data_IF_624764587418
#
_entry.id   IF_624764587418
#
_cell.length_a   1.000
_cell.length_b   1.000
_cell.length_c   1.000
_cell.angle_alpha   90.00
_cell.angle_beta   90.00
_cell.angle_gamma   90.00
#
_symmetry.space_group_name_H-M   'P 1'
#
loop_
_entity.id
_entity.type
_entity.pdbx_description
1 polymer ?
#
# COMPACT_ATOMS: atom_id res chain seq x y z
N UNK A 1 20.77 18.78 16.88
CA UNK A 1 21.24 17.54 15.95
C UNK A 1 19.92 16.57 15.91
N UNK A 2 19.59 16.30 14.76
CA UNK A 2 18.77 15.14 14.43
C UNK A 2 18.34 13.75 14.95
N UNK A 3 17.24 13.56 15.17
CA UNK A 3 17.10 12.06 16.15
C UNK A 3 15.89 11.74 15.39
N UNK A 4 15.74 9.82 15.45
CA UNK A 4 15.08 9.30 14.63
C UNK A 4 14.18 8.40 15.81
N UNK A 5 12.82 8.69 15.77
CA UNK A 5 11.78 8.10 16.60
C UNK A 5 11.34 7.16 16.42
N UNK A 6 10.58 6.22 17.07
CA UNK A 6 9.78 4.51 16.58
C UNK A 6 8.65 4.80 17.00
N UNK A 7 7.80 5.66 16.41
CA UNK A 7 6.14 5.71 16.89
C UNK A 7 5.33 4.31 16.30
N UNK A 8 6.03 3.54 15.38
CA UNK A 8 5.17 2.09 15.50
C UNK A 8 6.03 1.36 14.46
N UNK A 9 5.27 -0.01 14.03
CA UNK A 9 6.19 -0.71 13.20
C UNK A 9 7.55 -1.44 13.83
N UNK A 10 7.47 -1.11 14.66
CA UNK A 10 8.77 -1.76 15.87
C UNK A 10 8.34 -3.17 16.41
N UNK A 11 8.89 -4.21 16.31
CA UNK A 11 8.54 -5.29 16.24
C UNK A 11 7.17 -5.99 15.83
N UNK A 12 6.82 -5.46 15.08
CA UNK A 12 5.56 -5.96 14.45
C UNK A 12 5.59 -5.12 13.22
N UNK A 13 4.53 -5.78 12.16
CA UNK A 13 4.74 -5.58 10.69
C UNK A 13 3.80 -4.37 10.21
N UNK A 14 3.08 -3.88 11.42
CA UNK A 14 1.94 -2.99 10.76
C UNK A 14 1.66 -1.86 11.23
N UNK A 15 1.43 -0.64 11.56
CA UNK A 15 1.53 0.90 11.99
C UNK A 15 2.99 1.56 11.58
N UNK A 16 3.55 1.26 10.50
CA UNK A 16 4.67 2.19 9.99
C UNK A 16 4.59 3.82 10.27
N UNK A 17 5.09 4.15 11.48
CA UNK A 17 5.32 5.88 11.54
C UNK A 17 7.12 6.06 12.57
N UNK A 18 7.49 7.19 11.46
CA UNK A 18 9.12 7.31 11.97
C UNK A 18 9.10 8.70 12.25
N UNK A 19 9.55 9.69 13.04
CA UNK A 19 9.54 10.62 13.56
C UNK A 19 10.74 10.72 13.27
N UNK A 20 11.59 11.90 12.24
CA UNK A 20 12.85 12.51 12.32
C UNK A 20 12.57 13.95 12.42
N UNK A 21 13.53 14.14 13.56
CA UNK A 21 13.06 15.75 14.91
C UNK A 21 14.48 16.42 14.28
N UNK A 22 14.44 17.60 13.89
CA UNK A 22 15.29 18.41 13.91
C UNK A 22 15.46 19.99 13.94
N UNK A 23 16.31 20.91 14.26
CA UNK A 23 16.33 22.29 14.79
C UNK A 23 15.95 22.96 13.55
N UNK A 24 15.32 22.24 12.47
CA UNK A 24 14.83 22.83 11.08
C UNK A 24 13.18 22.38 11.55
N UNK A 25 12.52 21.59 11.70
CA UNK A 25 11.43 20.83 11.62
C UNK A 25 11.83 19.48 12.32
N UNK A 26 9.93 18.92 11.87
CA UNK A 26 9.57 17.51 12.18
C UNK A 26 9.06 16.72 10.76
N UNK A 27 9.76 15.94 10.60
CA UNK A 27 9.08 15.13 9.52
C UNK A 27 9.00 13.44 9.51
N UNK A 28 7.37 13.49 9.48
CA UNK A 28 6.81 11.78 9.52
C UNK A 28 7.34 11.03 8.44
N UNK A 29 7.56 10.37 8.49
CA UNK A 29 8.16 8.80 7.35
C UNK A 29 7.02 7.77 7.59
N UNK A 30 5.59 7.50 7.08
CA UNK A 30 5.08 7.13 7.10
C UNK A 30 3.61 7.06 8.42
N UNK A 31 2.35 6.92 7.94
CA UNK A 31 1.09 7.44 8.61
C UNK A 31 0.68 6.36 8.61
N UNK A 32 1.14 4.85 9.15
CA UNK A 32 0.39 3.98 9.15
C UNK A 32 -0.91 3.08 10.22
N UNK A 33 -1.75 2.50 9.89
CA UNK A 33 -2.49 2.30 10.86
C UNK A 33 -1.88 0.52 11.61
N UNK A 34 -2.43 -0.16 12.76
CA UNK A 34 -2.22 -1.07 13.44
C UNK A 34 -2.99 -2.07 12.44
N UNK A 35 -3.06 -3.43 12.04
CA UNK A 35 -3.81 -4.48 11.05
C UNK A 35 -4.03 -5.78 11.68
N UNK A 36 -4.18 -6.55 11.53
CA UNK A 36 -3.92 -7.73 12.09
C UNK A 36 -4.81 -8.00 13.24
N UNK A 37 -4.42 -8.61 14.54
CA UNK A 37 -4.46 -9.20 15.89
C UNK A 37 -5.49 -7.82 16.24
N UNK A 38 -6.38 -8.33 17.43
CA UNK A 38 -7.51 -7.26 17.94
C UNK A 38 -6.46 -6.34 18.76
N UNK A 39 -5.49 -7.01 19.59
CA UNK A 39 -4.23 -5.75 20.20
C UNK A 39 -3.30 -5.07 19.37
N UNK A 40 -3.69 -5.24 18.79
CA UNK A 40 -2.82 -4.37 17.70
C UNK A 40 -3.73 -3.41 16.81
N UNK A 41 -4.58 -3.52 16.25
CA UNK A 41 -5.91 -2.69 16.05
C UNK A 41 -6.55 -1.81 17.54
N UNK A 42 -6.47 -2.46 18.51
CA UNK A 42 -6.47 -0.97 19.76
C UNK A 42 -5.73 -0.04 19.89
N UNK A 43 -4.16 0.11 19.32
CA UNK A 43 -3.30 0.84 19.56
C UNK A 43 -3.22 1.62 18.64
N UNK A 44 -4.81 1.93 17.56
CA UNK A 44 -4.78 3.00 16.49
C UNK A 44 -5.32 3.50 17.60
N UNK A 45 -6.08 3.81 19.04
CA UNK A 45 -7.07 4.74 19.47
C UNK A 45 -5.68 5.37 20.43
N UNK A 46 -5.27 4.37 20.43
CA UNK A 46 -4.28 5.36 21.44
C UNK A 46 -3.68 6.65 21.38
N UNK A 47 -3.35 7.63 22.07
CA UNK A 47 -2.68 9.25 21.32
C UNK A 47 -1.41 8.65 21.40
N UNK A 48 -0.65 9.42 20.35
CA UNK A 48 0.46 9.36 19.40
C UNK A 48 1.11 10.15 20.73
N UNK A 49 2.73 9.62 21.47
CA UNK A 49 3.12 10.69 21.83
C UNK A 49 3.96 11.95 21.84
N UNK A 50 3.11 12.42 20.51
CA UNK A 50 3.55 13.47 19.44
C UNK A 50 2.38 14.41 19.22
N UNK A 51 2.28 15.73 19.08
CA UNK A 51 1.35 16.69 18.96
C UNK A 51 1.13 16.49 17.24
N UNK A 52 0.43 16.01 16.66
CA UNK A 52 -0.28 16.25 14.97
C UNK A 52 0.22 17.16 15.07
N UNK A 53 -0.08 18.90 15.31
CA UNK A 53 0.04 20.20 14.62
C UNK A 53 1.41 20.53 15.23
N UNK A 54 2.45 19.64 15.45
CA UNK A 54 3.93 19.96 15.58
C UNK A 54 4.55 19.23 14.43
N UNK A 55 4.01 18.65 13.42
CA UNK A 55 4.57 17.83 12.21
C UNK A 55 4.66 19.01 11.30
N UNK A 56 5.55 19.41 10.64
CA UNK A 56 5.86 20.21 9.71
C UNK A 56 5.49 19.33 8.21
N UNK A 57 5.70 17.87 8.30
CA UNK A 57 5.93 17.19 6.67
C UNK A 57 5.38 15.82 6.74
N UNK A 58 4.60 15.15 6.29
CA UNK A 58 4.52 13.99 5.90
C UNK A 58 4.72 13.62 4.73
N UNK A 59 5.91 11.90 4.63
CA UNK A 59 6.38 11.65 3.47
C UNK A 59 6.03 9.98 3.71
N UNK A 60 5.19 9.57 2.24
CA UNK A 60 4.41 7.90 2.53
C UNK A 60 5.32 7.26 1.15
N UNK A 61 5.69 6.26 1.69
CA UNK A 61 6.53 4.94 0.94
C UNK A 61 5.52 4.59 -0.39
N UNK A 62 4.26 3.78 0.39
CA UNK A 62 3.30 3.83 -0.54
C UNK A 62 2.03 3.34 -0.27
N UNK A 63 1.15 2.89 -1.02
CA UNK A 63 -0.21 2.89 -0.38
C UNK A 63 -0.78 1.99 0.28
N UNK A 64 -0.38 1.16 0.81
CA UNK A 64 -0.92 0.74 1.91
C UNK A 64 -1.27 1.08 3.12
N UNK A 65 -2.25 0.49 3.63
CA UNK A 65 -3.31 1.09 4.71
C UNK A 65 -2.41 0.99 6.48
N UNK A 66 -1.39 -0.01 6.31
CA UNK A 66 -0.27 0.13 7.48
C UNK A 66 0.51 0.88 7.29
N UNK A 67 0.52 1.63 6.00
CA UNK A 67 1.58 2.74 5.70
C UNK A 67 1.04 4.14 5.67
N UNK A 68 0.09 3.96 5.49
CA UNK A 68 -1.15 5.45 5.47
C UNK A 68 -2.23 5.51 6.07
N UNK A 69 -2.86 4.46 6.62
CA UNK A 69 -4.12 4.26 6.89
C UNK A 69 -4.57 5.70 8.20
N UNK A 70 -3.31 5.72 9.24
CA UNK A 70 -3.81 6.58 9.95
C UNK A 70 -3.61 8.23 9.82
N UNK A 71 -3.30 8.56 8.59
CA UNK A 71 -3.32 9.94 8.05
C UNK A 71 -4.61 10.91 8.28
N UNK A 72 -5.80 10.20 8.06
CA UNK A 72 -6.93 10.93 8.31
C UNK A 72 -7.18 11.27 9.60
N UNK A 73 -6.67 10.22 10.77
CA UNK A 73 -6.86 10.57 12.00
C UNK A 73 -6.02 11.59 12.46
N UNK A 74 -4.60 11.69 11.66
CA UNK A 74 -3.67 12.74 12.39
C UNK A 74 -3.95 13.77 11.93
N UNK A 75 -4.69 14.14 10.27
CA UNK A 75 -5.35 15.23 10.12
C UNK A 75 -6.42 15.75 10.95
N UNK A 76 -7.17 14.97 11.56
CA UNK A 76 -8.42 15.23 12.32
C UNK A 76 -8.28 15.80 13.75
N UNK A 77 -6.78 14.91 14.18
CA UNK A 77 -6.27 15.06 15.62
C UNK A 77 -5.09 16.69 15.34
N UNK A 78 -5.17 17.20 14.60
CA UNK A 78 -4.57 18.50 13.90
C UNK A 78 -3.09 18.93 13.43
N UNK A 79 -3.01 17.90 12.34
CA UNK A 79 -2.23 17.99 11.67
C UNK A 79 -2.45 18.75 10.35
N UNK A 80 -1.48 20.02 10.03
CA UNK A 80 -2.11 20.57 9.33
C UNK A 80 -0.32 21.26 8.16
N UNK A 81 0.44 20.16 8.69
CA UNK A 81 1.50 19.97 7.40
C UNK A 81 1.53 20.07 6.15
N UNK A 82 2.70 19.56 5.43
CA UNK A 82 2.69 19.00 3.89
C UNK A 82 2.37 17.63 3.72
N UNK A 83 2.14 16.77 2.67
CA UNK A 83 2.02 15.44 2.95
C UNK A 83 2.41 15.20 1.54
N UNK A 84 3.54 14.73 1.09
CA UNK A 84 4.45 13.92 -0.35
C UNK A 84 3.96 12.29 -0.20
N UNK A 85 3.64 11.77 -1.24
CA UNK A 85 4.32 10.29 -2.38
C UNK A 85 4.56 10.44 -3.30
N UNK A 86 4.99 9.93 -3.72
CA UNK A 86 4.95 9.54 -5.47
C UNK A 86 3.59 9.44 -5.91
N UNK A 87 3.88 10.02 -7.61
CA UNK A 87 1.98 10.36 -8.10
C UNK A 87 1.12 9.45 -8.01
N UNK A 88 2.13 8.13 -8.50
CA UNK A 88 0.86 6.86 -8.21
C UNK A 88 0.54 6.47 -6.93
N UNK A 89 1.45 6.75 -6.19
CA UNK A 89 0.74 6.49 -4.30
C UNK A 89 -0.39 7.21 -4.00
N UNK A 90 -0.09 8.89 -4.42
CA UNK A 90 -1.06 10.26 -3.93
C UNK A 90 -2.82 9.38 -5.05
N UNK A 91 -2.43 9.19 -6.09
CA UNK A 91 -3.85 8.47 -6.99
C UNK A 91 -4.22 7.50 -6.02
N UNK A 92 -3.49 6.40 -5.76
CA UNK A 92 -4.07 5.29 -5.33
C UNK A 92 -5.40 5.72 -3.85
N UNK A 93 -4.07 6.55 -3.18
CA UNK A 93 -4.90 7.06 -1.61
C UNK A 93 -6.25 7.98 -2.11
N UNK A 94 -6.76 8.07 -2.83
CA UNK A 94 -7.59 9.02 -3.02
C UNK A 94 -9.13 7.58 -3.21
N UNK A 95 -9.07 6.76 -3.32
CA UNK A 95 -9.80 5.64 -3.51
C UNK A 95 -9.08 4.44 -1.77
N UNK A 96 -8.47 4.61 -1.75
CA UNK A 96 -7.58 3.98 -0.46
C UNK A 96 -8.34 4.60 1.04
N UNK A 97 -7.86 5.38 1.15
CA UNK A 97 -8.51 5.57 2.35
C UNK A 97 -10.13 6.01 2.83
N UNK A 98 -10.12 6.70 1.59
CA UNK A 98 -12.40 6.82 1.75
C UNK A 98 -12.68 5.32 1.71
N UNK A 99 -12.27 4.64 1.17
CA UNK A 99 -13.06 3.20 1.53
C UNK A 99 -12.59 2.08 2.79
N UNK A 100 -11.26 2.59 3.50
CA UNK A 100 -10.85 2.67 4.37
C UNK A 100 -12.15 2.95 5.81
N UNK A 101 -12.03 4.46 5.21
CA UNK A 101 -13.00 4.86 6.50
C UNK A 101 -14.48 4.03 6.11
N UNK A 102 -14.91 4.04 5.19
CA UNK A 102 -16.18 3.54 4.57
C UNK A 102 -16.22 2.34 5.77
N UNK A 103 -15.20 1.06 5.21
CA UNK A 103 -15.14 0.09 6.38
C UNK A 103 -15.67 0.23 7.93
N UNK A 104 -14.63 1.02 8.15
CA UNK A 104 -15.00 1.27 9.82
C UNK A 104 -16.17 2.08 9.98
N UNK A 105 -16.88 2.89 9.08
CA UNK A 105 -18.11 3.25 9.46
C UNK A 105 -19.00 1.98 9.23
N UNK A 106 -19.12 1.13 8.51
CA UNK A 106 -19.58 -0.28 8.53
C UNK A 106 -19.65 -1.28 9.93
N UNK A 107 -18.25 -0.98 9.74
CA UNK A 107 -18.13 -1.86 11.45
C UNK A 107 -19.07 -1.35 12.71
N UNK A 108 -18.58 0.36 12.64
CA UNK A 108 -19.11 0.62 13.80
C UNK A 108 -20.76 0.72 13.62
N UNK A 109 -21.47 0.73 12.67
CA UNK A 109 -22.90 0.56 12.52
C UNK A 109 -23.55 -0.84 12.81
N UNK A 110 -22.69 -1.86 12.42
CA UNK A 110 -22.77 -3.13 12.63
C UNK A 110 -22.89 -3.19 14.73
N UNK A 111 -21.57 -2.69 14.79
CA UNK A 111 -21.83 -2.98 16.38
C UNK A 111 -22.77 -2.37 17.12
N UNK A 112 -22.68 -1.04 16.51
CA UNK A 112 -24.16 -0.26 17.35
C UNK A 112 -25.29 -1.39 16.97
N UNK A 113 -25.77 -1.87 15.61
CA UNK A 113 -27.13 -2.41 15.67
C UNK A 113 -27.11 -3.82 16.56
N UNK A 114 -25.95 -4.35 16.45
CA UNK A 114 -25.73 -5.78 17.96
C UNK A 114 -25.56 -5.33 19.22
N UNK A 115 -25.05 -4.16 19.49
CA UNK A 115 -24.99 -4.29 21.09
C UNK A 115 -23.66 -4.59 21.18
N UNK A 116 -22.81 -4.92 20.82
CA UNK A 116 -21.67 -5.85 20.79
C UNK A 116 -20.20 -4.85 21.82
N UNK A 117 -20.45 -3.43 21.41
CA UNK A 117 -19.04 -2.66 21.36
C UNK A 117 -19.30 -2.68 22.87
N UNK A 118 -18.27 -2.38 24.15
CA UNK A 118 -18.22 -1.40 25.16
C UNK A 118 -18.72 -0.14 24.95
N UNK A 119 -18.38 0.74 23.82
CA UNK A 119 -18.94 2.17 23.70
C UNK A 119 -20.25 2.33 22.93
N UNK A 120 -20.83 3.46 23.56
CA UNK A 120 -22.44 3.86 23.04
C UNK A 120 -21.85 5.29 22.83
N UNK A 121 -22.31 5.54 21.49
CA UNK A 121 -22.14 5.15 20.57
C UNK A 121 -20.69 3.99 19.95
N UNK A 122 -20.77 3.26 19.12
CA UNK A 122 -19.60 2.93 18.46
C UNK A 122 -19.22 4.08 17.40
N UNK A 123 -17.96 4.44 17.38
CA UNK A 123 -17.64 5.25 16.15
C UNK A 123 -16.35 4.72 15.48
N UNK A 124 -16.52 4.79 14.43
CA UNK A 124 -15.39 4.86 13.45
C UNK A 124 -13.77 5.39 13.50
N UNK A 125 -12.59 5.16 13.44
CA UNK A 125 -11.45 6.36 14.03
C UNK A 125 -12.07 7.46 13.00
N UNK A 126 -12.12 6.93 11.96
CA UNK A 126 -12.20 8.29 11.10
C UNK A 126 -13.27 7.94 9.96
N UNK A 127 -14.08 8.81 8.96
CA UNK A 127 -15.57 8.03 8.15
C UNK A 127 -15.16 8.42 6.55
N UNK A 128 -15.51 7.80 6.25
CA UNK A 128 -14.86 7.52 4.13
C UNK A 128 -15.18 9.50 4.18
N UNK A 129 -14.95 10.35 4.74
CA UNK A 129 -15.12 11.55 4.17
C UNK A 129 -13.86 12.25 4.86
N UNK A 130 -13.74 11.82 5.64
CA UNK A 130 -12.05 12.05 6.79
C UNK A 130 -11.23 11.60 5.94
N UNK A 131 -11.41 10.24 5.09
CA UNK A 131 -10.67 9.50 4.51
C UNK A 131 -10.12 10.52 3.41
N UNK A 132 -11.09 10.47 2.75
CA UNK A 132 -10.89 11.67 1.03
C UNK A 132 -10.38 12.83 1.57
N UNK A 133 -10.83 13.68 2.72
CA UNK A 133 -9.89 14.90 2.53
C UNK A 133 -8.58 14.66 3.02
N UNK A 134 -8.23 13.42 3.81
CA UNK A 134 -6.66 13.49 3.99
C UNK A 134 -5.97 12.86 2.54
N UNK A 135 -6.49 12.53 1.91
CA UNK A 135 -5.69 12.00 0.33
C UNK A 135 -5.94 13.21 -0.52
N UNK A 136 -6.64 14.20 -0.36
CA UNK A 136 -6.93 15.75 -1.26
C UNK A 136 -5.34 16.12 -0.65
N UNK A 137 -4.93 15.87 0.59
CA UNK A 137 -3.63 16.50 1.29
C UNK A 137 -2.28 16.19 0.65
N UNK A 138 -2.17 15.12 -0.24
CA UNK A 138 -1.27 14.58 -0.48
C UNK A 138 -1.02 15.05 -1.55
N UNK A 139 0.25 15.24 -2.08
CA UNK A 139 1.10 16.05 -3.27
C UNK A 139 1.99 14.76 -3.88
N UNK A 140 1.66 14.84 -5.35
CA UNK A 140 2.27 13.77 -5.73
C UNK A 140 3.57 13.98 -6.36
N UNK A 141 4.72 13.24 -6.18
CA UNK A 141 6.47 14.20 -6.61
C UNK A 141 6.97 12.56 -7.11
N UNK A 142 8.01 12.72 -8.28
CA UNK A 142 8.51 12.14 -9.30
C UNK A 142 9.28 11.11 -8.38
N UNK A 143 10.07 10.27 -8.71
CA UNK A 143 11.11 9.42 -8.32
C UNK A 143 12.20 10.28 -8.68
N UNK A 144 13.54 9.70 -8.18
CA UNK A 144 14.88 10.38 -8.32
C UNK A 144 15.27 12.24 -8.14
N UNK A 145 14.04 13.14 -8.47
CA UNK A 145 13.98 14.38 -7.97
C UNK A 145 13.66 14.62 -6.72
N UNK A 146 15.09 15.25 -5.88
CA UNK A 146 14.78 15.48 -4.87
C UNK A 146 13.96 17.12 -4.33
N UNK A 147 13.53 17.16 -3.11
CA UNK A 147 12.59 17.90 -2.56
C UNK A 147 12.86 18.41 -1.38
N UNK A 148 13.35 19.61 -1.95
CA UNK A 148 13.58 20.28 -0.71
C UNK A 148 12.68 20.62 0.49
N UNK A 149 12.10 20.35 1.93
CA UNK A 149 11.89 20.20 2.63
C UNK A 149 11.75 22.02 3.87
N UNK A 150 12.73 22.24 3.20
CA UNK A 150 13.31 22.76 4.48
C UNK A 150 15.03 23.19 4.47
N UNK A 151 15.39 24.46 4.39
CA UNK A 151 17.11 24.65 4.51
C UNK A 151 17.71 23.53 5.35
N UNK A 152 18.82 22.52 4.87
CA UNK A 152 19.08 21.10 5.07
C UNK A 152 18.40 19.71 5.27
N UNK A 153 16.58 20.07 5.19
CA UNK A 153 16.12 18.67 4.92
C UNK A 153 16.04 18.58 3.82
N UNK A 154 16.29 17.67 2.58
CA UNK A 154 15.72 17.25 1.47
C UNK A 154 15.33 15.61 1.79
N UNK A 155 14.54 15.40 1.06
CA UNK A 155 13.81 14.28 0.84
C UNK A 155 13.84 13.82 -0.98
N UNK A 156 14.27 12.54 -0.76
CA UNK A 156 14.14 11.47 -2.18
C UNK A 156 13.81 10.14 -2.40
N UNK A 157 12.41 10.38 -3.17
CA UNK A 157 12.09 9.47 -3.27
C UNK A 157 12.96 8.21 -4.95
N UNK A 158 12.29 6.89 -4.48
CA UNK A 158 13.64 5.81 -5.19
C UNK A 158 12.98 4.83 -5.48
N UNK A 159 12.33 3.88 -6.46
CA UNK A 159 11.54 2.87 -6.93
C UNK A 159 11.62 1.98 -5.39
N UNK A 160 10.81 1.72 -5.19
CA UNK A 160 11.27 0.43 -4.05
C UNK A 160 10.25 -1.08 -4.83
N UNK A 161 9.60 -1.00 -5.60
CA UNK A 161 9.13 -2.12 -6.29
C UNK A 161 7.99 -2.83 -5.91
N UNK A 162 7.54 -2.67 -4.87
CA UNK A 162 6.70 -3.32 -4.01
C UNK A 162 5.16 -3.19 -4.39
N UNK A 163 4.90 -2.64 -4.65
CA UNK A 163 3.68 -1.97 -5.31
C UNK A 163 3.62 -0.82 -6.03
N UNK A 164 2.63 -0.33 -7.36
CA UNK A 164 2.79 0.70 -7.52
C UNK A 164 2.81 1.83 -7.50
N UNK A 165 3.83 2.84 -7.01
CA UNK A 165 3.93 4.35 -6.71
C UNK A 165 5.07 3.56 -5.54
N UNK A 166 5.79 2.51 -5.17
CA UNK A 166 6.04 2.39 -3.83
C UNK A 166 7.68 3.28 -4.08
N UNK A 167 7.71 3.58 -2.53
CA UNK A 167 8.81 4.38 -2.73
C UNK A 167 10.21 3.93 -1.37
N UNK A 168 11.56 3.74 -1.99
CA UNK A 168 12.23 3.62 -0.63
C UNK A 168 12.66 5.67 -0.24
N UNK A 169 12.80 5.65 0.78
CA UNK A 169 12.49 7.43 0.27
C UNK A 169 14.42 7.48 1.66
N UNK A 170 14.99 8.62 0.50
CA UNK A 170 16.30 8.96 1.63
C UNK A 170 15.80 10.49 2.13
N UNK A 171 16.37 10.70 3.29
CA UNK A 171 16.02 11.58 3.62
C UNK A 171 17.93 12.43 4.18
N UNK A 172 18.16 13.29 3.87
CA UNK A 172 19.46 14.19 3.99
C UNK A 172 18.94 15.40 4.61
N UNK A 173 19.76 15.34 5.88
CA UNK A 173 19.67 16.10 7.15
C UNK A 173 20.66 16.36 7.80
N UNK A 174 20.89 17.64 7.90
CA UNK A 174 22.41 18.01 7.99
C UNK A 174 24.15 17.08 7.84
N UNK A 175 23.64 17.18 6.60
CA UNK A 175 24.69 16.45 5.87
C UNK A 175 25.27 14.45 6.16
N UNK A 176 23.85 13.90 6.52
CA UNK A 176 23.38 12.91 6.92
C UNK A 176 22.48 12.47 5.64
N UNK A 177 22.53 11.33 5.33
CA UNK A 177 21.49 10.20 4.97
C UNK A 177 20.97 9.18 5.73
N UNK A 178 19.77 9.06 6.02
CA UNK A 178 18.53 8.01 6.73
C UNK A 178 17.95 7.86 5.40
N UNK A 179 17.99 6.30 5.55
CA UNK A 179 17.40 5.65 4.34
C UNK A 179 16.05 5.07 4.96
N UNK A 180 14.50 5.28 4.54
CA UNK A 180 13.53 4.33 4.59
C UNK A 180 13.00 3.56 3.63
N UNK A 181 13.37 2.15 3.39
CA UNK A 181 13.01 1.22 2.74
C UNK A 181 11.68 1.29 2.29
N UNK A 182 10.69 1.58 3.04
CA UNK A 182 9.36 1.07 2.90
C UNK A 182 9.32 0.01 3.02
N UNK A 183 8.11 -0.97 2.41
CA UNK A 183 8.33 -2.37 1.83
C UNK A 183 9.06 -2.82 0.51
N UNK A 184 9.23 -3.91 0.62
CA UNK A 184 10.73 -4.17 -0.77
C UNK A 184 9.82 -5.03 -2.16
N UNK A 185 9.91 -4.02 -3.04
CA UNK A 185 9.65 -5.57 -3.89
C UNK A 185 10.46 -6.47 -4.50
N UNK A 186 10.02 -7.95 -4.85
CA UNK A 186 11.19 -8.49 -4.79
C UNK A 186 12.00 -8.52 -6.37
N UNK A 187 12.85 -8.75 -6.60
CA UNK A 187 14.27 -8.99 -7.85
C UNK A 187 13.16 -9.94 -8.68
N UNK A 188 13.45 -9.45 -10.10
CA UNK A 188 12.31 -9.96 -11.36
C UNK A 188 11.03 -10.17 -10.99
N UNK A 189 10.31 -9.60 -10.79
CA UNK A 189 8.57 -9.24 -10.14
C UNK A 189 8.33 -8.67 -11.96
N UNK A 190 7.36 -9.71 -11.95
CA UNK A 190 6.68 -9.52 -13.47
C UNK A 190 5.83 -8.42 -13.82
N UNK A 191 5.27 -7.44 -12.60
CA UNK A 191 5.04 -6.33 -13.06
C UNK A 191 5.45 -5.29 -13.36
N UNK A 192 6.16 -5.22 -11.74
CA UNK A 192 6.81 -3.41 -11.07
C UNK A 192 8.30 -4.19 -11.59
N UNK A 193 8.95 -2.87 -12.07
CA UNK A 193 10.66 -2.75 -11.69
C UNK A 193 10.90 -3.18 -10.41
N UNK A 194 12.04 -3.74 -10.69
CA UNK A 194 12.85 -4.15 -9.49
C UNK A 194 13.34 -2.93 -8.79
N UNK A 195 13.46 -3.03 -7.64
CA UNK A 195 13.89 -1.68 -6.75
C UNK A 195 15.31 -0.80 -7.29
N UNK A 196 14.98 0.16 -7.14
CA UNK A 196 16.39 1.31 -7.43
C UNK A 196 17.27 0.80 -6.67
N UNK A 197 18.42 1.02 -6.87
CA UNK A 197 19.89 0.99 -6.08
C UNK A 197 20.09 2.38 -4.89
N UNK A 198 19.95 2.01 -3.10
CA UNK A 198 20.41 3.51 -2.90
C UNK A 198 22.20 2.52 -2.66
N UNK A 199 22.61 4.20 -3.60
CA UNK A 199 24.24 4.47 -3.59
C UNK A 199 25.13 4.23 -2.02
N UNK A 200 24.70 5.28 -0.98
CA UNK A 200 25.14 5.43 -0.01
C UNK A 200 24.06 6.05 0.79
N UNK A 201 24.50 5.86 2.10
CA UNK A 201 23.49 5.86 3.55
C UNK A 201 24.16 5.60 4.58
N UNK A 202 24.09 6.74 5.43
CA UNK A 202 24.84 6.77 7.01
C UNK A 202 24.08 6.01 7.82
N UNK A 203 22.56 5.79 7.30
CA UNK A 203 21.65 4.69 8.80
C UNK A 203 20.55 4.27 7.37
N UNK A 204 20.28 3.32 7.73
CA UNK A 204 19.10 2.32 7.00
C UNK A 204 18.08 1.70 7.96
N UNK A 205 16.24 2.15 8.05
CA UNK A 205 15.70 1.52 8.08
C UNK A 205 15.08 0.44 7.64
N UNK A 206 15.00 -0.23 7.52
CA UNK A 206 14.69 -1.48 6.86
C UNK A 206 13.74 -2.52 7.55
N UNK A 207 12.66 -2.82 5.81
CA UNK A 207 11.37 -3.48 6.83
C UNK A 207 12.36 -5.02 6.57
N UNK A 208 11.71 -6.19 7.50
CA UNK A 208 12.29 -7.23 7.83
C UNK A 208 10.78 -8.16 8.18
N UNK A 209 10.05 -8.30 7.35
CA UNK A 209 8.38 -8.85 6.95
C UNK A 209 8.95 -10.55 6.89
N UNK A 210 9.92 -10.56 6.13
CA UNK A 210 10.70 -11.88 5.40
C UNK A 210 12.04 -12.07 6.22
N UNK A 211 12.66 -11.30 7.34
CA UNK A 211 13.84 -11.47 7.86
C UNK A 211 14.22 -13.13 8.48
N UNK A 212 13.26 -13.56 8.50
CA UNK A 212 13.40 -15.25 9.12
C UNK A 212 13.39 -15.90 8.22
N UNK A 213 13.11 -15.87 7.40
CA UNK A 213 13.53 -16.87 6.13
C UNK A 213 13.71 -16.84 4.82
N UNK A 214 13.77 -17.84 4.03
CA UNK A 214 14.11 -17.88 2.47
C UNK A 214 12.64 -17.84 1.85
N UNK A 215 12.72 -17.34 0.55
CA UNK A 215 11.53 -17.48 -0.38
C UNK A 215 11.58 -18.91 -1.09
N UNK A 216 10.37 -19.58 -1.37
CA UNK A 216 10.61 -20.96 -1.95
C UNK A 216 11.22 -20.63 -3.46
N UNK A 217 12.30 -21.18 -4.10
CA UNK A 217 13.03 -21.13 -5.47
C UNK A 217 12.05 -21.79 -6.39
N UNK A 218 10.81 -22.55 -6.30
CA UNK A 218 10.02 -22.53 -7.29
C UNK A 218 9.18 -21.42 -7.62
N UNK A 219 9.23 -21.13 -9.38
CA UNK A 219 8.64 -20.39 -9.88
C UNK A 219 6.89 -20.40 -9.72
N UNK A 220 6.59 -19.16 -9.25
CA UNK A 220 5.12 -18.98 -8.99
C UNK A 220 4.46 -19.18 -9.99
N UNK A 221 4.36 -19.56 -11.80
CA UNK A 221 3.54 -19.94 -12.28
C UNK A 221 3.43 -21.81 -12.05
N UNK A 222 4.58 -22.15 -11.67
CA UNK A 222 4.33 -23.96 -11.35
C UNK A 222 3.73 -24.17 -10.41
N UNK A 223 4.06 -23.32 -9.01
CA UNK A 223 3.18 -23.25 -7.97
C UNK A 223 1.87 -23.33 -8.23
N UNK A 224 0.99 -22.14 -9.20
CA UNK A 224 0.00 -21.92 -9.75
C UNK A 224 -0.44 -22.61 -10.67
N UNK A 225 0.02 -23.66 -11.50
CA UNK A 225 -0.66 -24.14 -12.03
C UNK A 225 -0.61 -25.31 -11.39
N UNK A 226 0.08 -26.23 -10.58
CA UNK A 226 0.04 -27.55 -9.53
C UNK A 226 -1.50 -27.19 -8.69
N UNK A 227 -1.70 -25.92 -8.42
CA UNK A 227 -3.04 -25.69 -7.57
C UNK A 227 -4.33 -26.12 -7.87
N UNK A 228 -4.08 -25.22 -8.93
CA UNK A 228 -5.42 -24.99 -10.35
C UNK A 228 -5.58 -26.70 -10.78
N UNK A 229 -4.78 -27.30 -11.51
CA UNK A 229 -4.67 -28.58 -11.76
C UNK A 229 -5.28 -29.79 -10.36
N UNK A 230 -4.62 -29.59 -9.52
CA UNK A 230 -5.41 -30.29 -8.10
C UNK A 230 -6.63 -29.65 -7.97
N UNK A 231 -7.06 -28.64 -8.37
CA UNK A 231 -8.90 -28.21 -7.79
C UNK A 231 -9.57 -28.67 -9.23
N UNK A 232 -9.28 -28.49 -10.23
CA UNK A 232 -10.21 -29.05 -11.59
C UNK A 232 -10.15 -30.05 -11.33
N UNK A 233 -9.35 -31.50 -10.95
CA UNK A 233 -9.07 -33.05 -10.56
C UNK A 233 -10.13 -33.30 -9.70
N UNK A 234 -11.05 -32.13 -8.96
CA UNK A 234 -11.95 -32.26 -7.85
C UNK A 234 -13.00 -31.88 -8.57
N UNK A 235 -13.34 -31.22 -9.29
CA UNK A 235 -14.20 -30.12 -9.42
C UNK A 235 -14.37 -28.82 -8.41
N UNK A 236 -13.67 -28.73 -7.87
CA UNK A 236 -13.51 -27.53 -6.96
C UNK A 236 -13.57 -26.47 -7.43
N UNK A 237 -13.68 -25.06 -6.26
CA UNK A 237 -13.54 -23.82 -6.65
C UNK A 237 -12.42 -23.68 -5.61
N UNK A 238 -11.97 -22.69 -6.39
CA UNK A 238 -10.36 -22.01 -5.64
C UNK A 238 -10.44 -20.70 -5.18
N UNK A 239 -10.61 -19.87 -4.12
CA UNK A 239 -10.81 -19.18 -2.86
C UNK A 239 -9.43 -18.35 -3.32
N UNK A 240 -9.22 -17.59 -3.25
CA UNK A 240 -8.07 -16.06 -2.90
C UNK A 240 -8.05 -15.23 -2.08
N UNK A 241 -8.01 -14.92 -1.23
CA UNK A 241 -7.73 -13.97 -0.56
C UNK A 241 -6.53 -12.72 -0.78
N UNK A 242 -6.65 -11.44 -1.14
CA UNK A 242 -5.72 -10.67 -1.87
C UNK A 242 -6.28 -9.22 -1.29
N UNK A 243 -5.34 -8.72 -1.33
CA UNK A 243 -5.36 -7.11 -1.45
C UNK A 243 -5.37 -6.92 -2.43
N UNK A 244 -6.35 -5.72 -2.30
CA UNK A 244 -6.83 -5.24 -3.79
C UNK A 244 -5.99 -4.56 -4.29
N UNK A 245 -4.40 -3.80 -4.13
CA UNK A 245 -3.50 -3.62 -4.70
C UNK A 245 -2.27 -4.66 -4.78
N UNK A 246 -1.36 -4.91 -5.46
CA UNK A 246 -0.16 -5.60 -5.60
C UNK A 246 -0.77 -7.30 -5.90
N UNK A 247 -0.71 -8.22 -5.00
CA UNK A 247 -1.02 -9.15 -5.10
C UNK A 247 -2.16 -9.90 -5.95
N UNK A 248 -3.32 -8.99 -6.43
CA UNK A 248 -4.05 -9.32 -6.95
C UNK A 248 -3.67 -8.93 -8.33
N UNK A 249 -3.27 -8.08 -8.89
CA UNK A 249 -2.54 -7.64 -10.27
C UNK A 249 -1.24 -8.84 -10.39
N UNK A 250 -0.40 -9.64 -9.92
CA UNK A 250 0.04 -10.30 -9.66
C UNK A 250 -0.58 -11.70 -10.27
N UNK A 251 -1.57 -11.90 -9.79
CA UNK A 251 -1.69 -13.31 -9.61
C UNK A 251 -2.63 -13.62 -11.03
N UNK A 252 -3.54 -11.92 -11.19
CA UNK A 252 -4.11 -12.12 -12.58
C UNK A 252 -3.09 -12.21 -13.80
N UNK A 253 -1.93 -11.70 -13.41
CA UNK A 253 -0.75 -11.42 -14.97
C UNK A 253 -0.23 -13.15 -14.92
N UNK A 254 -0.34 -13.97 -13.75
CA UNK A 254 0.50 -15.19 -13.87
C UNK A 254 -1.25 -16.22 -14.36
N UNK A 255 -1.87 -15.90 -14.12
CA UNK A 255 -3.59 -16.70 -14.41
C UNK A 255 -3.49 -16.43 -15.69
N UNK A 256 -2.99 -15.75 -16.42
CA UNK A 256 -3.01 -15.19 -17.93
C UNK A 256 -2.28 -15.48 -18.69
N UNK A 257 -1.28 -15.94 -18.27
CA UNK A 257 0.44 -15.83 -18.81
C UNK A 257 0.34 -18.03 -19.11
N UNK A 258 -0.56 -18.42 -18.05
CA UNK A 258 -0.37 -19.66 -17.30
C UNK A 258 -1.48 -20.40 -18.68
N UNK A 259 -2.85 -19.64 -18.98
CA UNK A 259 -3.64 -19.77 -20.24
C UNK A 259 -3.48 -19.42 -21.53
N UNK A 260 -2.49 -17.86 -21.76
CA UNK A 260 -1.69 -18.25 -22.70
C UNK A 260 -0.68 -19.06 -23.39
N UNK A 261 -0.57 -19.76 -22.51
CA UNK A 261 0.73 -20.76 -23.10
C UNK A 261 -0.14 -22.52 -22.64
N UNK A 262 -1.48 -22.37 -22.72
CA UNK A 262 -2.22 -23.96 -22.26
C UNK A 262 -1.28 -24.38 -21.61
N UNK A 263 -1.08 -24.31 -20.52
CA UNK A 263 -0.42 -24.94 -19.28
C UNK A 263 -1.74 -25.36 -18.56
N UNK A 264 -3.10 -24.26 -18.20
CA UNK A 264 -3.78 -24.59 -17.93
C UNK A 264 -5.12 -24.07 -18.54
N UNK A 265 -6.35 -24.47 -19.00
CA UNK A 265 -7.58 -24.23 -19.77
C UNK A 265 -7.72 -22.92 -19.09
N UNK A 266 -8.73 -22.51 -20.04
CA UNK A 266 -9.21 -21.31 -19.45
C UNK A 266 -10.53 -21.06 -18.16
N UNK A 267 -10.05 -20.62 -17.42
CA UNK A 267 -11.03 -20.93 -15.83
C UNK A 267 -11.97 -19.55 -16.48
N UNK A 268 -13.03 -19.66 -15.69
CA UNK A 268 -14.02 -18.53 -15.24
C UNK A 268 -13.41 -18.30 -13.92
N UNK A 269 -13.01 -16.91 -14.03
CA UNK A 269 -12.07 -15.98 -13.08
C UNK A 269 -13.22 -14.81 -12.44
N UNK A 270 -13.13 -14.43 -11.33
CA UNK A 270 -13.96 -13.62 -10.75
C UNK A 270 -13.01 -12.87 -9.61
N UNK A 271 -13.20 -11.73 -10.20
CA UNK A 271 -12.49 -10.18 -9.49
C UNK A 271 -14.10 -9.56 -8.27
N UNK A 272 -14.11 -10.29 -7.32
CA UNK A 272 -14.90 -9.45 -6.20
C UNK A 272 -14.69 -8.47 -5.65
N UNK A 273 -14.19 -7.37 -5.92
CA UNK A 273 -13.63 -6.47 -5.38
C UNK A 273 -13.97 -5.06 -5.93
N UNK A 274 -14.99 -3.97 -6.06
CA UNK A 274 -14.76 -3.14 -6.81
C UNK A 274 -13.57 -1.72 -6.12
N UNK A 275 -12.83 -1.91 -5.23
CA UNK A 275 -11.27 -1.34 -5.33
C UNK A 275 -10.80 -2.19 -6.52
N UNK A 276 -10.45 -3.67 -5.83
CA UNK A 276 -9.70 -3.54 -7.12
C UNK A 276 -9.28 -3.15 -8.42
N UNK A 277 -10.67 -3.16 -8.61
CA UNK A 277 -11.09 -2.84 -10.27
C UNK A 277 -10.54 -1.27 -10.50
N UNK A 278 -10.53 -0.50 -9.47
CA UNK A 278 -10.34 0.86 -9.70
C UNK A 278 -9.27 1.00 -9.52
N UNK A 279 -8.35 0.53 -8.49
CA UNK A 279 -7.12 0.24 -8.20
C UNK A 279 -6.37 -0.21 -9.87
N UNK A 280 -6.92 -1.05 -10.63
CA UNK A 280 -5.69 -1.72 -11.63
C UNK A 280 -6.36 -0.60 -12.61
N UNK A 281 -7.14 0.64 -12.68
CA UNK A 281 -7.89 1.20 -13.79
C UNK A 281 -6.15 2.72 -13.30
N UNK A 282 -6.19 2.54 -11.96
CA UNK A 282 -4.79 3.27 -11.72
C UNK A 282 -3.57 3.13 -12.18
N UNK A 283 -3.46 1.45 -11.75
CA UNK A 283 -1.99 0.79 -12.63
C UNK A 283 -1.76 1.09 -14.45
N UNK A 284 -3.31 1.32 -14.99
CA UNK A 284 -2.81 2.09 -16.26
C UNK A 284 -2.71 2.55 -16.78
N UNK A 285 -3.17 4.16 -15.76
CA UNK A 285 -2.78 5.49 -15.48
C UNK A 285 -2.04 5.92 -15.42
N UNK A 286 -0.72 5.09 -15.14
CA UNK A 286 0.29 5.51 -14.58
C UNK A 286 1.45 4.51 -15.32
N UNK A 287 2.04 4.50 -16.42
CA UNK A 287 3.04 3.75 -17.18
C UNK A 287 3.62 4.58 -17.36
N UNK A 288 4.61 5.40 -16.60
CA UNK A 288 5.49 5.63 -16.01
C UNK A 288 6.31 4.99 -15.30
N UNK A 289 5.64 4.03 -14.66
CA UNK A 289 5.84 3.17 -13.27
C UNK A 289 6.47 1.73 -13.32
N UNK A 290 6.36 1.44 -14.82
CA UNK A 290 6.57 0.15 -15.81
C UNK A 290 7.38 -0.11 -16.79
N UNK A 291 8.22 -1.07 -16.79
CA UNK A 291 9.11 -0.79 -18.20
C UNK A 291 9.15 -1.96 -18.66
N UNK A 292 9.80 -1.94 -19.68
CA UNK A 292 10.14 -3.14 -21.17
C UNK A 292 8.30 -2.95 -21.83
N UNK A 293 8.44 -4.37 -21.83
CA UNK A 293 7.04 -5.00 -22.50
C UNK A 293 5.61 -4.24 -21.69
N UNK A 294 6.02 -4.58 -20.23
CA UNK A 294 4.63 -4.01 -19.60
C UNK A 294 4.39 -2.92 -19.85
N UNK A 295 5.24 -2.03 -19.70
CA UNK A 295 5.24 -0.52 -20.08
C UNK A 295 4.17 -0.46 -21.32
N UNK A 296 4.78 -0.98 -22.15
CA UNK A 296 3.44 -1.25 -23.38
C UNK A 296 2.09 -1.63 -23.38
N UNK A 297 2.18 -2.54 -23.11
CA UNK A 297 1.40 -3.45 -22.62
C UNK A 297 -0.20 -2.44 -21.66
N UNK A 298 0.13 -2.20 -20.51
CA UNK A 298 -0.47 -1.42 -20.04
C UNK A 298 -0.89 -0.56 -20.98
N UNK A 299 -0.23 0.13 -21.49
CA UNK A 299 -0.85 1.42 -22.58
C UNK A 299 -1.69 0.96 -23.55
N UNK A 300 -2.14 -0.41 -23.99
CA UNK A 300 -2.80 -1.06 -24.68
C UNK A 300 -3.82 -1.30 -24.38
N UNK A 301 -5.25 -1.37 -24.72
CA UNK A 301 -6.44 -2.66 -24.25
C UNK A 301 -5.85 -3.94 -24.24
N UNK A 302 -5.01 -4.12 -24.48
CA UNK A 302 -4.74 -5.86 -24.28
C UNK A 302 -3.90 -5.90 -23.11
N UNK A 303 -3.52 -5.15 -21.96
CA UNK A 303 -3.38 -4.91 -20.61
C UNK A 303 -3.37 -6.53 -19.78
N UNK A 304 -2.35 -6.91 -19.33
CA UNK A 304 -2.77 -8.20 -19.05
C UNK A 304 -3.29 -7.87 -17.72
N UNK A 305 -3.33 -7.04 -17.70
CA UNK A 305 -4.21 -6.72 -15.86
C UNK A 305 -5.84 -5.55 -16.41
N UNK A 306 -5.95 -5.00 -17.79
CA UNK A 306 -7.05 -5.56 -18.05
C UNK A 306 -8.07 -6.58 -17.97
N UNK A 307 -9.70 -6.33 -17.56
CA UNK A 307 -10.34 -7.63 -17.02
C UNK A 307 -11.10 -8.18 -18.25
N UNK A 308 -10.19 -8.26 -19.54
CA UNK A 308 -10.99 -9.04 -20.41
C UNK A 308 -11.74 -10.33 -20.59
N UNK A 309 -10.95 -11.09 -19.64
CA UNK A 309 -10.95 -12.18 -19.30
C UNK A 309 -11.87 -12.77 -17.67
N UNK A 310 -11.64 -11.57 -16.79
CA UNK A 310 -12.38 -11.52 -15.15
C UNK A 310 -13.65 -11.17 -15.45
N UNK A 311 -14.31 -12.06 -14.97
CA UNK A 311 -16.02 -11.85 -14.79
C UNK A 311 -15.90 -10.76 -13.46
N UNK A 312 -16.21 -9.74 -13.51
CA UNK A 312 -15.81 -8.48 -12.22
C UNK A 312 -17.24 -7.95 -11.73
N UNK A 313 -17.73 -8.64 -10.71
CA UNK A 313 -17.83 -8.31 -9.25
C UNK A 313 -18.02 -6.70 -8.61
N UNK A 314 -19.05 -5.83 -9.29
CA UNK A 314 -18.93 -4.72 -8.57
C UNK A 314 -19.95 -4.52 -7.05
N UNK A 315 -20.74 -5.20 -7.35
CA UNK A 315 -22.19 -5.59 -6.44
C UNK A 315 -22.55 -6.22 -5.25
N UNK A 316 -22.69 -6.59 -4.41
CA UNK A 316 -23.10 -7.69 -3.82
C UNK A 316 -24.41 -8.90 -4.31
N UNK A 317 -24.90 -8.17 -5.67
CA UNK A 317 -26.22 -8.98 -6.18
C UNK A 317 -25.38 -9.44 -7.28
N UNK A 318 -23.82 -9.18 -7.87
CA UNK A 318 -23.31 -9.84 -8.91
C UNK A 318 -22.21 -10.40 -8.19
N UNK A 319 -21.94 -10.58 -6.78
CA UNK A 319 -21.04 -11.64 -6.29
C UNK A 319 -21.83 -12.50 -5.98
N UNK A 320 -23.35 -12.80 -6.09
CA UNK A 320 -24.24 -13.62 -5.38
C UNK A 320 -24.56 -14.71 -6.94
N UNK A 321 -24.25 -14.17 -7.95
CA UNK A 321 -24.42 -14.99 -9.12
C UNK A 321 -23.53 -15.75 -9.64
#
# INVERSE_FOLDING_TARGET
MATLEFLGAAVTVTGSKYLVETDAGRLLVDCGLYQGLKELRLRNWDRLPIEPASVDWVVLTHGHIDHTGYLPRFVKDGFRGRVYATRATADLLKILLPDSGHLQEEEAAYHNKRGTSKHKPTLPLYTAEDGLAAAELVRGVGYREPLDLAPGIRVTFKRAGHILGSATITVQIDGRRLVFSGDLGRYGAPILPDPMPIEEADDVVVESTYGDRRHDPEPIPAQLERVIKKALERGGAIIVPAFAIGRTQELMYHLSGLEKAGRIPKLPAYMDSPMAINATEIYCAHPEDFEGEMREMVMTRNCPLHCGDFRLARSPEESRA
#
